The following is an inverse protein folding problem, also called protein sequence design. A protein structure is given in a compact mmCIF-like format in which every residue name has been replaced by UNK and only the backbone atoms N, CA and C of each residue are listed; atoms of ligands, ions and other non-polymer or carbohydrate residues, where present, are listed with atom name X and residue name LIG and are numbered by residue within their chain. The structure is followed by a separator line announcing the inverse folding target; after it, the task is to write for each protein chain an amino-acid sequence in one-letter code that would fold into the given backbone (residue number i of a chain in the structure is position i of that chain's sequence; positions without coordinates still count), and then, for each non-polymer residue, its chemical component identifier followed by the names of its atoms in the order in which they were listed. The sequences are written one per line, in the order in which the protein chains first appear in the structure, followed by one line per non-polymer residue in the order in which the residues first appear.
data_IF_478677579143
#
_entry.id   IF_478677579143
#
_cell.length_a   1.000
_cell.length_b   1.000
_cell.length_c   1.000
_cell.angle_alpha   90.00
_cell.angle_beta   90.00
_cell.angle_gamma   90.00
#
_symmetry.space_group_name_H-M   'P 1'
#
loop_
_entity.id
_entity.type
_entity.pdbx_description
1 polymer ?
#
# COMPACT_ATOMS: atom_id res chain seq x y z
N UNK A 1 -53.85 48.12 -35.43
CA UNK A 1 -53.65 47.23 -35.54
C UNK A 1 -52.25 46.75 -35.32
N UNK A 2 -52.19 46.07 -34.26
CA UNK A 2 -49.83 45.35 -34.60
C UNK A 2 -50.09 44.02 -34.93
N UNK A 3 -49.36 44.00 -36.08
CA UNK A 3 -49.10 43.09 -37.03
C UNK A 3 -48.68 41.95 -36.54
N UNK A 4 -49.06 40.79 -36.57
CA UNK A 4 -48.48 39.31 -36.08
C UNK A 4 -47.17 39.06 -36.66
N UNK A 5 -46.75 39.50 -37.28
CA UNK A 5 -45.30 39.34 -37.75
C UNK A 5 -44.11 39.52 -36.59
N UNK A 6 -44.83 40.49 -36.03
CA UNK A 6 -44.00 41.13 -34.36
C UNK A 6 -43.55 39.81 -33.37
N UNK A 7 -44.36 39.45 -33.18
CA UNK A 7 -44.78 38.29 -31.91
C UNK A 7 -43.98 37.59 -32.09
N UNK A 8 -44.17 36.82 -33.00
CA UNK A 8 -43.57 35.99 -34.00
C UNK A 8 -41.64 35.69 -33.94
N UNK A 9 -41.00 37.12 -34.02
CA UNK A 9 -40.05 37.06 -33.74
C UNK A 9 -39.61 37.25 -32.26
N UNK A 10 -40.48 38.00 -31.64
CA UNK A 10 -39.75 37.94 -30.31
C UNK A 10 -39.31 37.18 -29.53
N UNK A 11 -40.72 36.17 -30.13
CA UNK A 11 -41.10 34.39 -29.29
C UNK A 11 -39.36 33.48 -29.68
N UNK A 12 -39.03 33.63 -30.73
CA UNK A 12 -37.93 32.97 -31.72
C UNK A 12 -36.31 33.84 -31.03
N UNK A 13 -36.32 34.97 -30.97
CA UNK A 13 -35.14 35.68 -30.12
C UNK A 13 -34.92 35.61 -28.71
N UNK A 14 -35.88 35.51 -27.69
CA UNK A 14 -35.83 35.04 -26.69
C UNK A 14 -35.93 33.37 -26.36
N UNK A 15 -36.16 32.46 -27.28
CA UNK A 15 -35.82 31.10 -27.31
C UNK A 15 -34.30 30.91 -27.72
N UNK A 16 -34.21 31.92 -28.46
CA UNK A 16 -32.23 31.62 -28.81
C UNK A 16 -31.24 32.18 -27.82
N UNK A 17 -32.50 33.05 -27.56
CA UNK A 17 -31.02 33.47 -25.59
C UNK A 17 -31.62 32.58 -24.50
N UNK A 18 -32.31 32.01 -24.18
CA UNK A 18 -32.85 31.08 -23.39
C UNK A 18 -31.70 29.97 -24.10
N UNK A 19 -31.60 29.78 -24.82
CA UNK A 19 -30.50 28.23 -25.74
C UNK A 19 -29.21 28.37 -25.22
N UNK A 20 -28.69 29.75 -25.52
CA UNK A 20 -27.54 30.34 -25.42
C UNK A 20 -26.73 30.29 -24.01
N UNK A 21 -27.87 30.89 -22.93
CA UNK A 21 -27.54 31.06 -21.32
C UNK A 21 -27.75 29.50 -20.95
N UNK A 22 -28.20 28.45 -21.16
CA UNK A 22 -28.42 27.59 -21.43
C UNK A 22 -26.92 26.73 -21.25
N UNK A 23 -25.95 27.19 -22.59
CA UNK A 23 -25.14 26.74 -22.82
C UNK A 23 -24.05 27.18 -21.83
N UNK A 24 -23.82 28.46 -22.07
CA UNK A 24 -22.75 29.16 -21.37
C UNK A 24 -23.12 28.57 -19.80
N UNK A 25 -24.03 28.33 -18.93
CA UNK A 25 -23.85 27.52 -17.59
C UNK A 25 -23.95 26.07 -18.02
N UNK A 26 -23.93 25.30 -18.89
CA UNK A 26 -22.97 24.21 -19.20
C UNK A 26 -21.92 24.00 -19.45
N UNK A 27 -21.31 25.26 -20.13
CA UNK A 27 -19.66 25.07 -19.57
C UNK A 27 -18.96 25.49 -18.47
N UNK A 28 -19.83 26.71 -18.16
CA UNK A 28 -19.48 27.21 -16.52
C UNK A 28 -19.85 25.62 -15.38
N UNK A 29 -20.78 25.25 -15.66
CA UNK A 29 -20.86 23.68 -15.07
C UNK A 29 -19.83 22.93 -15.15
N UNK A 30 -19.46 22.72 -16.21
CA UNK A 30 -18.69 21.83 -16.42
C UNK A 30 -17.31 21.71 -15.82
N UNK A 31 -16.46 23.85 -15.99
CA UNK A 31 -15.09 23.88 -15.43
C UNK A 31 -15.49 23.80 -13.93
N UNK A 32 -16.46 24.19 -13.31
CA UNK A 32 -17.32 24.16 -11.85
C UNK A 32 -17.18 22.88 -10.96
N UNK A 33 -17.32 21.45 -12.09
CA UNK A 33 -17.49 19.79 -11.34
C UNK A 33 -15.62 19.74 -11.38
N UNK A 34 -15.15 20.30 -12.50
CA UNK A 34 -13.85 19.60 -12.70
C UNK A 34 -12.78 20.16 -11.55
N UNK A 35 -13.18 21.38 -10.80
CA UNK A 35 -12.03 21.56 -9.79
C UNK A 35 -11.83 20.90 -9.07
N UNK A 36 -13.36 20.24 -8.40
CA UNK A 36 -13.19 19.19 -7.26
C UNK A 36 -12.58 18.13 -7.34
N UNK A 37 -12.89 17.54 -8.84
CA UNK A 37 -12.58 15.84 -9.14
C UNK A 37 -10.89 15.89 -9.14
N UNK A 38 -10.35 17.10 -9.64
CA UNK A 38 -8.81 17.25 -9.98
C UNK A 38 -7.98 17.41 -8.12
N UNK A 39 -8.90 18.23 -7.14
CA UNK A 39 -8.31 17.89 -6.32
C UNK A 39 -8.11 17.13 -5.24
N UNK A 40 -9.68 16.28 -5.34
CA UNK A 40 -9.98 14.81 -5.20
C UNK A 40 -8.78 13.75 -5.47
N UNK A 41 -8.45 14.08 -6.92
CA UNK A 41 -7.52 13.06 -7.59
C UNK A 41 -6.44 13.40 -6.93
N UNK A 42 -5.85 14.43 -6.91
CA UNK A 42 -4.63 15.10 -6.31
C UNK A 42 -4.50 14.40 -4.86
N UNK A 43 -5.61 14.37 -4.40
CA UNK A 43 -4.90 14.14 -2.89
C UNK A 43 -5.46 12.89 -2.40
N UNK A 44 -6.06 11.79 -3.69
CA UNK A 44 -6.31 10.25 -3.18
C UNK A 44 -4.53 9.76 -3.53
N UNK A 45 -4.12 10.24 -4.40
CA UNK A 45 -2.58 9.92 -5.38
C UNK A 45 -1.46 10.35 -4.08
N UNK A 46 -1.56 11.32 -3.64
CA UNK A 46 -0.86 12.11 -2.97
C UNK A 46 -0.97 10.99 -1.51
N UNK A 47 -2.09 10.67 -0.99
CA UNK A 47 -1.92 9.73 -0.13
C UNK A 47 -1.58 8.75 -0.40
N UNK A 48 -1.73 7.89 -1.88
CA UNK A 48 -1.04 6.79 -2.37
C UNK A 48 0.27 6.60 -2.20
N UNK A 49 0.68 7.89 -2.03
CA UNK A 49 1.95 8.07 -3.09
C UNK A 49 2.94 8.32 -1.23
N UNK A 50 2.04 9.25 -0.29
CA UNK A 50 2.95 9.13 0.95
C UNK A 50 2.58 7.57 1.71
N UNK A 51 1.24 6.40 1.62
CA UNK A 51 1.05 5.09 2.15
C UNK A 51 2.36 4.38 1.66
N UNK A 52 2.82 4.14 0.16
CA UNK A 52 4.58 3.87 -0.33
C UNK A 52 5.42 3.65 0.46
N UNK A 53 5.61 5.20 0.93
CA UNK A 53 6.26 5.62 1.44
C UNK A 53 6.69 5.46 2.67
N UNK A 54 5.43 5.51 3.82
CA UNK A 54 5.24 4.47 5.26
C UNK A 54 5.75 2.99 4.95
N UNK A 55 5.35 2.59 3.63
CA UNK A 55 5.69 1.40 3.42
C UNK A 55 7.28 0.86 3.14
N UNK A 56 7.70 1.27 2.65
CA UNK A 56 9.53 1.30 2.52
C UNK A 56 10.15 2.00 3.72
N UNK A 57 9.76 3.27 4.48
CA UNK A 57 10.57 3.13 5.65
C UNK A 57 9.74 2.29 6.81
N UNK A 58 8.82 1.42 6.91
CA UNK A 58 8.43 0.31 7.69
C UNK A 58 9.54 -1.12 7.46
N UNK A 59 9.22 -1.31 5.86
CA UNK A 59 10.28 -2.34 5.49
C UNK A 59 11.35 -2.45 5.78
N UNK A 60 12.25 -1.23 5.89
CA UNK A 60 13.77 -0.78 6.38
C UNK A 60 13.32 -0.82 7.80
N UNK A 61 12.91 -0.98 8.70
CA UNK A 61 12.54 -1.07 10.14
C UNK A 61 12.39 -2.48 10.26
N UNK A 62 11.66 -3.03 9.69
CA UNK A 62 11.59 -4.50 9.77
C UNK A 62 12.97 -5.22 9.28
N UNK A 63 13.57 -4.43 8.49
CA UNK A 63 15.03 -5.23 7.70
C UNK A 63 15.88 -4.63 8.83
N UNK A 64 16.17 -3.81 9.64
CA UNK A 64 17.05 -3.42 11.03
C UNK A 64 16.57 -4.52 11.77
N UNK A 65 15.40 -4.95 12.02
CA UNK A 65 14.83 -5.38 13.58
C UNK A 65 15.49 -7.35 12.93
N UNK A 66 14.93 -7.86 11.52
CA UNK A 66 16.00 -8.62 10.91
C UNK A 66 17.38 -8.73 11.14
N UNK A 67 18.10 -8.10 11.27
CA UNK A 67 19.36 -8.00 11.53
C UNK A 67 19.58 -7.93 12.80
N UNK A 68 19.15 -7.61 13.72
CA UNK A 68 19.20 -7.47 15.19
C UNK A 68 19.28 -9.00 15.66
N UNK A 69 18.20 -9.39 14.92
CA UNK A 69 17.55 -10.57 15.35
C UNK A 69 18.62 -11.64 14.84
N UNK A 70 19.35 -11.73 13.78
CA UNK A 70 20.79 -12.68 13.46
C UNK A 70 21.60 -12.64 14.39
N UNK A 71 21.84 -11.11 14.50
CA UNK A 71 22.63 -11.21 15.80
C UNK A 71 22.82 -11.38 17.32
N UNK A 72 21.06 -11.58 17.76
CA UNK A 72 21.05 -12.56 18.97
C UNK A 72 21.09 -13.90 18.99
N UNK A 73 20.38 -14.13 17.28
CA UNK A 73 20.67 -15.90 17.77
C UNK A 73 22.11 -16.54 17.06
N UNK A 74 22.81 -15.24 16.34
CA UNK A 74 24.24 -16.05 16.71
C UNK A 74 24.35 -16.46 17.92
N UNK A 75 24.06 -15.25 18.62
CA UNK A 75 25.02 -14.87 20.29
C UNK A 75 24.06 -16.00 20.61
N UNK A 76 22.89 -16.23 20.99
CA UNK A 76 22.43 -17.48 21.42
C UNK A 76 22.90 -19.04 21.57
N UNK A 77 23.47 -19.13 19.80
CA UNK A 77 23.89 -20.29 19.10
C UNK A 77 25.28 -20.55 19.41
N UNK A 78 26.20 -19.53 19.72
CA UNK A 78 27.17 -19.64 20.55
C UNK A 78 26.94 -20.29 21.93
N UNK A 79 26.59 -19.32 22.70
CA UNK A 79 26.26 -19.68 24.07
C UNK A 79 25.38 -21.17 24.07
N UNK A 80 24.84 -21.32 23.43
CA UNK A 80 24.30 -22.83 23.59
C UNK A 80 25.40 -24.04 23.42
N UNK A 81 26.10 -23.92 22.43
CA UNK A 81 27.52 -24.45 21.71
C UNK A 81 28.43 -24.55 23.11
N UNK A 82 28.88 -23.63 23.87
CA UNK A 82 29.29 -23.30 25.05
C UNK A 82 29.07 -24.34 26.02
N UNK A 83 27.52 -24.28 26.46
CA UNK A 83 27.07 -24.68 27.36
C UNK A 83 27.25 -26.03 26.94
N UNK A 84 26.94 -27.02 25.96
CA UNK A 84 27.15 -28.36 24.85
C UNK A 84 28.51 -28.62 25.62
N UNK A 85 29.78 -27.59 25.36
CA UNK A 85 30.95 -28.66 25.74
C UNK A 85 31.14 -28.48 27.38
N UNK A 86 30.54 -27.36 28.41
CA UNK A 86 30.69 -27.18 29.64
C UNK A 86 29.98 -28.40 30.19
N UNK A 87 30.44 -29.54 30.94
CA UNK A 87 29.50 -30.42 31.72
C UNK A 87 28.95 -29.70 32.90
N UNK A 88 28.76 -28.23 33.39
CA UNK A 88 28.54 -27.84 34.13
C UNK A 88 26.72 -27.33 34.36
N UNK A 89 26.63 -27.97 35.62
CA UNK A 89 25.16 -28.10 36.71
C UNK A 89 24.64 -26.70 37.34
N UNK A 90 25.56 -25.53 37.10
CA UNK A 90 25.64 -24.28 38.16
C UNK A 90 24.90 -22.98 37.34
N UNK A 91 24.77 -22.96 36.60
CA UNK A 91 24.79 -21.61 35.75
C UNK A 91 23.15 -21.09 35.32
N UNK A 92 21.97 -21.36 36.19
CA UNK A 92 20.77 -20.65 36.24
C UNK A 92 20.84 -19.03 35.85
N UNK A 93 21.98 -18.46 35.81
CA UNK A 93 21.36 -17.14 35.16
C UNK A 93 22.13 -16.71 33.75
N UNK A 94 23.26 -18.35 33.40
CA UNK A 94 22.76 -18.23 31.95
C UNK A 94 21.88 -18.65 31.42
N UNK A 95 21.28 -19.53 32.10
CA UNK A 95 19.63 -19.68 31.36
C UNK A 95 18.20 -19.08 31.29
N UNK A 96 18.63 -18.21 32.52
CA UNK A 96 17.83 -16.81 32.25
C UNK A 96 18.11 -15.73 31.31
N UNK A 97 19.33 -15.71 30.89
CA UNK A 97 19.80 -14.91 30.07
C UNK A 97 19.57 -15.10 28.66
N UNK A 98 19.79 -16.49 28.19
CA UNK A 98 19.27 -17.14 27.30
C UNK A 98 17.50 -16.91 26.71
N UNK A 99 16.74 -17.30 28.06
CA UNK A 99 15.32 -16.81 27.96
C UNK A 99 15.27 -15.14 27.71
N UNK A 100 15.77 -14.79 28.37
CA UNK A 100 15.36 -13.05 28.46
C UNK A 100 15.81 -13.04 26.91
N UNK A 101 17.11 -13.29 25.99
CA UNK A 101 17.00 -13.09 24.95
C UNK A 101 16.37 -13.60 24.07
N UNK A 102 15.63 -14.67 23.60
CA UNK A 102 14.61 -15.47 23.18
C UNK A 102 13.21 -14.58 23.19
N UNK A 103 12.77 -14.23 24.44
CA UNK A 103 12.16 -13.57 25.13
C UNK A 103 11.58 -12.02 23.46
N UNK A 104 12.91 -11.17 23.80
CA UNK A 104 13.16 -10.26 23.23
C UNK A 104 12.83 -10.47 21.67
N UNK A 105 13.95 -11.54 21.28
CA UNK A 105 13.49 -11.83 20.10
C UNK A 105 12.26 -12.01 19.60
N UNK A 106 11.12 -13.05 19.93
CA UNK A 106 10.22 -13.51 19.92
C UNK A 106 9.20 -11.77 19.58
N UNK A 107 9.36 -11.00 20.71
CA UNK A 107 8.92 -9.73 20.69
C UNK A 107 9.32 -8.71 19.46
N UNK A 108 10.38 -8.46 19.03
CA UNK A 108 10.95 -8.29 18.17
C UNK A 108 10.69 -8.87 16.75
N UNK A 109 10.24 -10.20 16.32
CA UNK A 109 9.75 -10.78 15.23
C UNK A 109 8.31 -10.60 15.39
N UNK A 110 7.54 -10.32 16.18
CA UNK A 110 6.07 -10.21 16.20
C UNK A 110 6.21 -8.75 16.01
N UNK A 111 6.56 -7.58 16.35
CA UNK A 111 6.32 -6.36 15.98
C UNK A 111 6.51 -6.11 14.32
N UNK A 112 7.70 -7.16 14.54
CA UNK A 112 7.76 -7.19 12.68
C UNK A 112 6.87 -7.80 11.69
N UNK A 113 6.02 -8.41 12.06
CA UNK A 113 4.78 -8.92 11.55
C UNK A 113 3.99 -8.17 11.46
N UNK A 114 3.68 -7.61 12.53
CA UNK A 114 2.98 -6.02 12.93
C UNK A 114 2.82 -4.87 11.66
N UNK A 115 4.10 -4.72 11.43
CA UNK A 115 4.36 -3.80 10.58
C UNK A 115 4.35 -4.32 9.03
N UNK A 116 4.22 -5.51 8.85
CA UNK A 116 4.85 -6.22 7.47
C UNK A 116 2.93 -6.23 7.26
N UNK A 117 1.66 -6.47 8.42
CA UNK A 117 0.04 -6.65 8.20
C UNK A 117 -0.07 -5.63 7.95
N UNK A 118 0.29 -4.23 8.75
CA UNK A 118 0.16 -3.03 8.14
C UNK A 118 0.48 -2.51 6.82
N UNK A 119 1.27 -2.97 6.30
CA UNK A 119 1.71 -2.65 4.66
C UNK A 119 0.63 -3.30 4.20
N UNK A 120 0.63 -5.02 4.16
CA UNK A 120 -0.87 -5.47 3.20
C UNK A 120 -2.27 -4.38 3.46
N UNK A 121 -2.67 -3.98 4.45
CA UNK A 121 -3.82 -2.98 4.52
C UNK A 121 -3.57 -1.60 3.75
N UNK A 122 -2.37 -1.38 3.68
CA UNK A 122 -2.19 -0.21 2.57
C UNK A 122 -2.38 -0.72 1.34
N UNK A 123 -1.62 -1.60 0.69
CA UNK A 123 -1.54 -2.14 -0.53
C UNK A 123 -3.11 -2.76 -0.98
N UNK A 124 -3.98 -3.11 0.09
CA UNK A 124 -5.51 -3.48 -0.18
C UNK A 124 -6.32 -1.95 -0.48
N UNK A 125 -5.99 -1.28 0.37
CA UNK A 125 -6.70 0.62 0.17
C UNK A 125 -6.22 0.68 -1.17
N UNK A 126 -4.96 0.75 -1.54
CA UNK A 126 -4.35 1.21 -2.97
C UNK A 126 -5.09 0.76 -3.77
N UNK A 127 -5.50 -1.05 -4.00
CA UNK A 127 -5.93 -1.81 -4.74
C UNK A 127 -7.35 -1.25 -5.06
N UNK A 128 -7.82 -1.29 -3.34
CA UNK A 128 -9.77 -0.34 -3.76
C UNK A 128 -9.67 1.03 -4.72
N UNK A 129 -8.88 2.16 -3.98
CA UNK A 129 -8.82 2.92 -4.92
C UNK A 129 -8.44 2.97 -6.65
N UNK A 130 -7.86 1.96 -6.89
CA UNK A 130 -7.66 1.64 -8.64
C UNK A 130 -8.78 1.01 -8.63
N UNK A 131 -9.22 0.14 -7.91
CA UNK A 131 -10.67 -0.16 -9.01
C UNK A 131 -11.70 0.85 -8.91
N UNK A 132 -11.86 1.38 -7.88
CA UNK A 132 -12.62 2.55 -7.86
C UNK A 132 -12.37 3.54 -9.03
N UNK A 133 -11.22 4.10 -9.65
CA UNK A 133 -10.64 4.42 -10.92
C UNK A 133 -11.20 3.88 -11.93
N UNK A 134 -11.02 2.85 -11.61
CA UNK A 134 -11.45 1.83 -12.75
C UNK A 134 -12.59 1.95 -13.31
N UNK A 135 -13.68 1.85 -12.20
CA UNK A 135 -15.13 1.59 -12.50
C UNK A 135 -15.75 3.70 -13.26
N UNK A 136 -14.95 4.38 -12.89
CA UNK A 136 -14.48 5.78 -13.57
C UNK A 136 -14.35 5.77 -14.47
N UNK A 137 -14.08 5.15 -15.31
CA UNK A 137 -13.44 4.60 -17.15
C UNK A 137 -11.98 5.00 -17.33
N UNK A 138 -11.03 5.12 -15.57
CA UNK A 138 -9.67 5.14 -16.01
C UNK A 138 -8.88 3.91 -16.51
N UNK A 139 -8.31 3.89 -17.55
CA UNK A 139 -7.70 2.56 -17.45
C UNK A 139 -6.68 2.37 -16.53
N UNK A 140 -6.92 1.92 -15.46
CA UNK A 140 -6.28 1.05 -14.60
C UNK A 140 -5.94 -0.07 -14.43
N UNK A 141 -4.95 -0.76 -14.00
CA UNK A 141 -4.54 -2.00 -13.66
C UNK A 141 -4.56 -2.01 -12.11
N UNK A 142 -5.41 -2.72 -11.70
CA UNK A 142 -5.02 -3.13 -9.98
C UNK A 142 -4.60 -4.25 -9.98
N UNK A 143 -4.66 -5.38 -10.88
CA UNK A 143 -3.99 -6.39 -10.72
C UNK A 143 -2.60 -6.38 -10.61
N UNK A 144 -1.95 -4.59 -10.74
CA UNK A 144 -0.67 -4.73 -11.18
C UNK A 144 0.02 -4.67 -9.64
N UNK A 145 -0.44 -4.60 -8.64
CA UNK A 145 -0.66 -5.22 -6.90
C UNK A 145 -0.40 -6.76 -6.47
N UNK A 146 -1.10 -7.17 -6.82
CA UNK A 146 -1.23 -8.69 -6.67
C UNK A 146 0.13 -9.10 -6.58
N UNK A 147 0.99 -9.22 -7.32
CA UNK A 147 2.94 -9.95 -7.39
C UNK A 147 2.67 -9.13 -5.94
N UNK A 148 3.17 -8.00 -5.13
CA UNK A 148 3.10 -7.19 -3.87
C UNK A 148 2.89 -7.79 -2.99
N UNK A 149 1.25 -7.60 -3.32
CA UNK A 149 0.39 -8.53 -1.84
C UNK A 149 0.48 -10.16 -1.95
N UNK A 150 0.65 -10.50 -2.92
CA UNK A 150 1.37 -12.20 -2.77
C UNK A 150 2.79 -12.16 -1.67
N UNK A 151 4.04 -11.13 -2.16
CA UNK A 151 5.27 -11.12 -1.63
C UNK A 151 5.21 -10.80 0.20
N UNK A 152 4.21 -9.83 0.41
CA UNK A 152 3.79 -9.64 1.60
C UNK A 152 3.01 -10.81 2.77
N UNK A 153 2.09 -11.33 2.02
CA UNK A 153 1.38 -12.62 2.56
C UNK A 153 2.23 -13.71 2.90
N UNK A 154 3.29 -13.59 2.13
CA UNK A 154 4.66 -15.04 2.25
C UNK A 154 5.59 -14.54 3.20
N UNK A 155 5.58 -12.67 3.28
CA UNK A 155 6.46 -12.79 4.44
C UNK A 155 5.86 -12.60 6.07
N UNK A 156 4.52 -12.32 6.05
CA UNK A 156 3.51 -12.88 6.94
C UNK A 156 3.65 -14.10 7.23
N UNK A 157 3.36 -14.93 6.41
CA UNK A 157 3.10 -16.15 6.90
C UNK A 157 4.42 -16.85 7.55
N UNK A 158 5.86 -16.45 7.10
CA UNK A 158 7.27 -16.96 7.36
C UNK A 158 7.38 -16.14 8.82
N UNK A 159 6.96 -15.00 9.16
CA UNK A 159 7.27 -14.12 9.68
C UNK A 159 6.34 -14.81 11.13
N UNK A 160 5.04 -15.27 11.01
CA UNK A 160 4.48 -16.15 11.88
C UNK A 160 4.80 -17.82 12.37
N UNK A 161 5.47 -18.07 11.35
CA UNK A 161 6.45 -19.16 11.58
C UNK A 161 7.57 -19.02 12.47
N UNK A 162 8.33 -17.82 11.90
CA UNK A 162 9.42 -17.29 13.37
C UNK A 162 9.18 -17.22 14.20
N UNK A 163 8.23 -16.45 14.83
CA UNK A 163 7.51 -16.29 15.67
C UNK A 163 7.28 -17.34 16.61
N UNK A 164 6.05 -18.14 16.28
CA UNK A 164 6.23 -19.89 16.99
C UNK A 164 7.39 -20.42 17.05
N UNK A 165 7.97 -20.46 15.99
CA UNK A 165 9.55 -20.93 16.17
C UNK A 165 10.07 -20.41 17.70
N UNK A 166 10.51 -19.22 17.54
CA UNK A 166 10.99 -18.62 18.95
C UNK A 166 10.17 -18.76 20.29
N UNK A 167 8.69 -18.72 20.72
CA UNK A 167 8.02 -18.88 21.38
C UNK A 167 8.25 -20.18 22.02
N UNK A 168 8.55 -21.37 21.19
CA UNK A 168 8.82 -22.63 21.26
C UNK A 168 9.85 -23.15 21.75
N UNK A 169 10.86 -22.39 21.24
CA UNK A 169 12.39 -22.12 22.10
C UNK A 169 12.63 -21.49 23.34
N UNK A 170 11.72 -20.40 23.54
CA UNK A 170 11.28 -19.67 25.03
C UNK A 170 10.93 -20.85 25.89
N UNK A 171 9.87 -21.33 25.33
CA UNK A 171 9.19 -22.55 27.08
C UNK A 171 10.27 -23.52 26.62
N UNK A 172 10.87 -24.23 25.82
CA UNK A 172 12.04 -25.26 26.20
C UNK A 172 13.30 -24.24 26.98
N UNK A 173 13.46 -23.42 26.90
CA UNK A 173 14.38 -22.68 27.83
C UNK A 173 13.86 -22.04 28.93
N UNK A 174 12.45 -21.84 29.27
CA UNK A 174 11.89 -21.61 31.15
C UNK A 174 11.48 -22.99 31.62
N UNK A 175 11.41 -24.27 30.90
CA UNK A 175 11.18 -25.58 31.43
C UNK A 175 11.95 -25.71 32.83
N UNK A 176 11.01 -26.44 33.70
CA UNK A 176 11.42 -26.66 34.62
C UNK A 176 12.54 -28.65 34.59
N UNK A 177 12.61 -28.74 33.48
CA UNK A 177 13.55 -29.58 33.00
C UNK A 177 15.02 -29.47 32.73
N UNK A 178 15.81 -30.10 33.54
CA UNK A 178 17.16 -29.42 33.38
C UNK A 178 18.03 -29.50 32.32
N UNK A 179 18.55 -28.65 31.65
CA UNK A 179 19.45 -28.92 30.41
C UNK A 179 20.63 -29.79 30.16
N UNK A 180 20.40 -30.81 31.54
CA UNK A 180 21.08 -32.12 31.78
C UNK A 180 20.83 -33.28 30.41
N UNK A 181 19.58 -32.79 30.23
CA UNK A 181 19.41 -33.87 28.79
C UNK A 181 19.68 -32.98 27.32
N UNK A 182 21.13 -33.88 26.62
CA UNK A 182 22.20 -33.27 25.79
C UNK A 182 20.72 -33.09 24.68
N UNK A 183 19.63 -34.18 24.48
CA UNK A 183 18.59 -34.05 23.55
C UNK A 183 17.98 -33.17 23.35
N UNK A 184 17.78 -32.01 24.32
CA UNK A 184 17.05 -30.46 24.57
C UNK A 184 17.89 -29.95 24.02
N UNK A 185 19.58 -29.60 24.51
CA UNK A 185 20.02 -29.01 23.62
C UNK A 185 20.01 -28.93 22.32
N UNK A 186 20.36 -29.78 21.43
CA UNK A 186 20.54 -30.02 20.49
C UNK A 186 19.00 -30.02 19.89
N UNK A 187 18.04 -30.40 19.97
CA UNK A 187 17.13 -29.47 19.60
C UNK A 187 16.46 -28.13 19.83
N UNK A 188 17.11 -27.31 20.46
CA UNK A 188 17.64 -25.88 20.65
C UNK A 188 18.44 -25.36 19.70
N UNK A 189 19.71 -26.03 19.68
CA UNK A 189 20.47 -25.77 18.38
C UNK A 189 20.12 -25.71 16.93
N UNK A 190 19.15 -26.59 16.91
CA UNK A 190 18.62 -26.67 15.26
C UNK A 190 17.38 -25.97 15.20
N UNK A 191 16.96 -25.34 16.31
CA UNK A 191 15.41 -24.40 15.81
C UNK A 191 16.47 -23.16 15.84
N UNK A 192 18.02 -22.72 16.42
CA UNK A 192 18.30 -21.60 16.01
C UNK A 192 19.03 -21.46 15.12
N UNK A 193 19.54 -22.59 14.62
CA UNK A 193 19.95 -22.75 13.10
C UNK A 193 18.57 -22.73 11.79
N UNK A 194 17.55 -23.68 12.74
CA UNK A 194 16.21 -23.05 11.42
C UNK A 194 15.99 -21.17 11.37
N UNK A 195 15.70 -20.58 12.47
CA UNK A 195 15.70 -19.20 12.55
C UNK A 195 16.90 -18.48 12.13
N UNK A 196 17.68 -18.62 11.93
CA UNK A 196 19.01 -17.91 11.34
C UNK A 196 18.91 -18.15 9.58
N UNK A 197 18.19 -19.41 9.25
CA UNK A 197 17.94 -19.36 7.64
C UNK A 197 16.86 -18.86 7.53
N UNK A 198 15.95 -18.86 8.12
CA UNK A 198 14.50 -18.20 7.99
C UNK A 198 15.30 -16.62 7.81
N UNK A 199 15.94 -16.03 8.96
CA UNK A 199 16.46 -14.58 8.60
C UNK A 199 17.25 -14.22 7.56
N UNK A 200 18.10 -14.99 6.96
CA UNK A 200 18.75 -15.21 5.99
C UNK A 200 18.27 -14.59 4.46
N UNK A 201 16.90 -15.84 4.50
CA UNK A 201 15.82 -15.50 3.41
C UNK A 201 14.95 -14.07 3.72
N UNK A 202 15.08 -13.60 4.39
CA UNK A 202 14.00 -12.50 5.28
C UNK A 202 14.75 -11.34 4.17
N UNK A 203 16.26 -11.36 4.36
CA UNK A 203 16.33 -10.26 3.80
C UNK A 203 16.58 -10.04 2.33
N UNK A 204 16.49 -11.16 1.59
CA UNK A 204 16.56 -11.26 0.12
C UNK A 204 14.88 -10.49 -0.09
N UNK A 205 14.18 -11.52 0.60
CA UNK A 205 12.49 -11.32 0.20
C UNK A 205 12.26 -9.85 0.54
N UNK A 206 12.83 -8.86 1.97
CA UNK A 206 12.29 -7.52 2.28
C UNK A 206 13.29 -6.75 0.85
N UNK A 207 14.28 -7.44 0.69
CA UNK A 207 14.79 -6.24 -0.65
C UNK A 207 14.19 -6.43 -1.97
N UNK A 208 13.75 -7.61 -2.39
CA UNK A 208 12.49 -7.77 -3.03
C UNK A 208 11.18 -7.05 -3.29
N UNK A 209 10.45 -7.10 -1.56
CA UNK A 209 9.08 -6.34 -1.37
C UNK A 209 9.65 -4.68 -1.79
N UNK A 210 10.65 -4.05 -1.38
CA UNK A 210 11.38 -2.90 -0.99
C UNK A 210 11.58 -2.53 -2.63
N UNK A 211 12.15 -3.34 -3.45
CA UNK A 211 12.45 -3.26 -5.06
C UNK A 211 11.06 -2.68 -5.61
N UNK A 212 10.07 -3.77 -5.42
CA UNK A 212 8.54 -4.09 -6.24
C UNK A 212 7.67 -2.31 -5.60
N UNK A 213 7.93 -2.00 -4.39
CA UNK A 213 7.11 -0.68 -3.80
C UNK A 213 7.96 0.73 -4.42
N UNK A 214 9.34 0.72 -4.60
CA UNK A 214 9.99 1.52 -5.28
C UNK A 214 9.30 1.73 -7.12
N UNK A 215 9.11 0.27 -7.87
CA UNK A 215 9.15 0.06 -9.28
C UNK A 215 7.31 0.31 -9.64
N UNK A 216 6.49 0.52 -8.06
CA UNK A 216 5.21 0.61 -8.49
C UNK A 216 4.47 2.26 -7.93
N UNK A 217 5.58 3.11 -7.84
CA UNK A 217 5.74 4.28 -7.37
C UNK A 217 5.62 5.04 -8.80
N UNK A 218 6.59 4.43 -10.12
CA UNK A 218 6.37 5.41 -11.35
C UNK A 218 5.28 5.35 -11.65
N UNK A 219 4.00 4.01 -11.04
CA UNK A 219 3.12 3.36 -12.30
C UNK A 219 1.96 3.84 -11.82
N UNK A 220 1.96 4.25 -10.38
CA UNK A 220 0.99 4.97 -9.84
C UNK A 220 0.78 6.63 -10.49
N UNK A 221 2.57 7.33 -10.40
CA UNK A 221 2.40 8.31 -11.11
C UNK A 221 1.83 8.71 -12.48
N UNK A 222 1.98 7.96 -12.92
CA UNK A 222 1.67 7.35 -14.55
C UNK A 222 -0.12 7.38 -14.27
N UNK A 223 -0.50 6.72 -13.85
CA UNK A 223 -2.27 6.57 -13.77
C UNK A 223 -2.57 7.66 -13.45
N UNK A 224 -2.31 8.73 -12.43
CA UNK A 224 -2.68 9.97 -12.06
C UNK A 224 -2.87 10.92 -13.44
N UNK A 225 -1.59 11.37 -14.03
CA UNK A 225 -1.06 11.35 -14.63
C UNK A 225 -2.08 11.55 -16.19
N UNK A 226 -2.22 10.28 -16.43
CA UNK A 226 -3.03 9.92 -17.22
C UNK A 226 -4.89 10.07 -17.06
N UNK A 227 -5.42 10.05 -15.32
CA UNK A 227 -6.38 10.07 -15.02
C UNK A 227 -6.77 11.58 -15.13
N UNK A 228 -5.56 12.74 -14.85
CA UNK A 228 -6.31 14.53 -14.94
C UNK A 228 -5.84 14.65 -16.75
N UNK A 229 -5.41 13.81 -17.62
CA UNK A 229 -5.12 13.84 -18.76
C UNK A 229 -6.75 13.46 -19.24
N UNK A 230 -7.38 12.38 -18.84
CA UNK A 230 -8.74 12.54 -19.38
C UNK A 230 -9.88 13.05 -18.67
N UNK A 231 -9.65 13.82 -17.60
CA UNK A 231 -10.65 14.61 -16.94
C UNK A 231 -10.80 15.38 -17.95
N UNK A 232 -9.08 16.55 -18.03
CA UNK A 232 -8.91 17.70 -19.14
C UNK A 232 -9.42 17.34 -20.69
N UNK A 233 -9.30 16.24 -21.31
CA UNK A 233 -10.16 15.86 -22.27
C UNK A 233 -11.59 15.91 -22.40
N UNK A 234 -12.29 15.10 -21.24
CA UNK A 234 -13.59 15.05 -21.50
C UNK A 234 -14.22 16.47 -20.87
N UNK A 235 -13.82 17.46 -20.33
CA UNK A 235 -14.13 18.62 -19.93
C UNK A 235 -13.81 19.72 -21.34
N UNK A 236 -13.11 19.15 -22.04
CA UNK A 236 -12.38 20.05 -23.07
C UNK A 236 -13.69 19.58 -24.28
N UNK A 237 -14.26 18.08 -24.33
CA UNK A 237 -15.09 17.84 -24.95
C UNK A 237 -16.54 18.00 -25.45
N UNK A 238 -16.94 18.18 -23.69
CA UNK A 238 -18.43 18.92 -23.32
C UNK A 238 -18.32 20.43 -23.34
N UNK A 239 -17.08 20.83 -23.28
CA UNK A 239 -17.30 22.64 -23.60
C UNK A 239 -16.98 22.80 -25.06
N UNK A 240 -16.58 21.89 -26.09
CA UNK A 240 -17.04 22.05 -27.15
C UNK A 240 -18.16 21.72 -27.75
N UNK A 241 -18.89 21.09 -27.12
CA UNK A 241 -20.27 20.29 -27.15
C UNK A 241 -21.10 21.64 -27.12
N UNK A 242 -21.21 22.08 -25.97
CA UNK A 242 -21.33 23.34 -25.69
C UNK A 242 -21.72 24.44 -26.29
N UNK A 243 -20.23 25.12 -26.60
CA UNK A 243 -20.24 25.94 -28.01
C UNK A 243 -20.91 25.68 -29.41
N UNK A 244 -20.33 24.47 -29.80
CA UNK A 244 -21.50 23.84 -30.89
C UNK A 244 -23.00 24.48 -30.74
N UNK A 245 -23.56 23.86 -29.67
CA UNK A 245 -24.85 24.14 -29.68
C UNK A 245 -25.39 25.28 -29.47
N UNK A 246 -24.14 26.01 -29.14
CA UNK A 246 -24.27 27.70 -29.05
C UNK A 246 -24.24 28.41 -30.27
N UNK A 247 -23.29 27.73 -30.87
CA UNK A 247 -23.04 28.30 -32.38
C UNK A 247 -24.54 28.39 -33.64
N UNK A 248 -25.02 26.52 -32.86
CA UNK A 248 -26.30 26.11 -34.00
C UNK A 248 -27.23 27.38 -33.35
N UNK A 249 -27.64 27.44 -32.55
CA UNK A 249 -29.15 28.28 -32.17
C UNK A 249 -28.58 29.74 -32.39
N UNK A 250 -27.47 30.68 -32.70
CA UNK A 250 -26.73 31.67 -33.56
C UNK A 250 -27.24 31.59 -35.02
N UNK A 251 -27.18 30.30 -35.34
CA UNK A 251 -27.26 30.11 -37.09
C UNK A 251 -28.74 30.19 -37.39
N UNK A 252 -29.76 29.41 -36.34
CA UNK A 252 -30.50 29.87 -36.88
C UNK A 252 -31.08 31.05 -36.66
N UNK A 253 -30.88 31.93 -35.66
CA UNK A 253 -31.18 33.60 -35.40
C UNK A 253 -31.10 34.35 -36.69
N UNK A 254 -29.75 33.72 -37.46
CA UNK A 254 -29.17 34.93 -38.61
C UNK A 254 -29.31 34.74 -39.82
N UNK A 255 -30.45 33.59 -39.87
CA UNK A 255 -31.05 33.19 -41.07
C UNK A 255 -32.14 33.61 -41.10
N UNK A 256 -32.85 34.85 -40.54
CA UNK A 256 -34.30 34.93 -40.81
C UNK A 256 -33.86 36.80 -41.00
#
# INVERSE_FOLDING_TARGET
MSTPSNARRIVVQLLGAGGLLVCLAGVVGAWLVRAPIDRARVQAFEKVSESLTRIDARLERIQRIAADAVLTLDDVRERLAGVARANVVEDLTEQLELETRVAQLAAGLQRGQTLVDSCDDVVQYVQQTLQLASQAGASTNASALDPLRKQLGALTAELGDAVAVAESLGERLGGEQEFADKTQLRKCVEIVAKLLATAGSFDEKLAAVRTRVADSQPVIGGISTRLGRQILLATSAATAFFVWMALGQLSLCWRR
#
